data_IF_972985287134
#
_entry.id   IF_972985287134
#
_cell.length_a   1.000
_cell.length_b   1.000
_cell.length_c   1.000
_cell.angle_alpha   90.00
_cell.angle_beta   90.00
_cell.angle_gamma   90.00
#
_symmetry.space_group_name_H-M   'P 1'
#
loop_
_entity.id
_entity.type
_entity.pdbx_description
1 polymer ?
#
# COMPACT_ATOMS: atom_id res chain seq x y z
N UNK A 1 -11.64 -11.56 8.59
CA UNK A 1 -11.20 -12.39 7.25
C UNK A 1 -12.91 -12.91 6.68
N UNK A 2 -13.09 -13.52 7.53
CA UNK A 2 -14.19 -14.43 6.96
C UNK A 2 -15.72 -13.59 6.46
N UNK A 3 -16.30 -12.27 6.91
CA UNK A 3 -17.04 -11.45 6.74
C UNK A 3 -17.14 -11.25 5.44
N UNK A 4 -15.55 -10.68 5.52
CA UNK A 4 -15.07 -10.03 3.62
C UNK A 4 -15.57 -10.54 2.68
N UNK A 5 -15.26 -11.84 2.61
CA UNK A 5 -15.92 -12.80 1.32
C UNK A 5 -17.16 -13.02 1.38
N UNK A 6 -17.98 -12.92 2.60
CA UNK A 6 -19.43 -13.34 1.78
C UNK A 6 -20.26 -11.75 1.40
N UNK A 7 -19.34 -10.56 1.10
CA UNK A 7 -19.72 -9.76 0.32
C UNK A 7 -18.84 -8.85 -0.39
N UNK A 8 -18.16 -9.99 -1.14
CA UNK A 8 -17.09 -9.88 -2.55
C UNK A 8 -18.59 -9.81 -3.51
N UNK A 9 -17.79 -8.95 -4.37
CA UNK A 9 -18.53 -9.23 -5.95
C UNK A 9 -17.98 -10.29 -6.63
N UNK A 10 -18.75 -10.91 -7.54
CA UNK A 10 -18.40 -12.49 -8.08
C UNK A 10 -17.10 -12.63 -8.92
N UNK A 11 -16.92 -11.08 -9.46
CA UNK A 11 -15.28 -10.82 -9.70
C UNK A 11 -14.26 -10.77 -9.33
N UNK A 12 -14.59 -10.06 -7.76
CA UNK A 12 -13.53 -10.01 -7.08
C UNK A 12 -12.95 -11.67 -6.36
N UNK A 13 -11.27 -11.27 -6.13
CA UNK A 13 -10.49 -12.37 -5.35
C UNK A 13 -10.15 -12.23 -4.06
N UNK A 14 -9.83 -12.31 -2.97
CA UNK A 14 -9.03 -12.28 -2.16
C UNK A 14 -7.51 -13.23 -2.26
N UNK A 15 -6.96 -12.89 -2.63
CA UNK A 15 -5.34 -13.60 -2.52
C UNK A 15 -4.53 -13.34 -1.19
N UNK A 16 -4.79 -14.11 -0.29
CA UNK A 16 -3.29 -14.07 1.12
C UNK A 16 -1.82 -14.18 0.61
N UNK A 17 -1.33 -13.29 0.81
CA UNK A 17 0.15 -13.59 1.08
C UNK A 17 0.98 -13.77 1.98
N UNK A 18 1.18 -14.81 2.11
CA UNK A 18 1.80 -15.59 3.24
C UNK A 18 2.92 -16.25 3.37
N UNK A 19 3.63 -16.75 3.70
CA UNK A 19 5.04 -17.71 3.30
C UNK A 19 5.36 -18.09 2.39
N UNK A 20 5.48 -16.86 1.48
CA UNK A 20 6.06 -17.07 -0.12
C UNK A 20 7.14 -16.29 -0.32
N UNK A 21 8.07 -16.84 -1.46
CA UNK A 21 9.16 -16.02 -1.86
C UNK A 21 9.17 -14.96 -2.20
N UNK A 22 9.87 -13.36 -1.79
CA UNK A 22 9.60 -12.45 -2.19
C UNK A 22 9.01 -12.09 -3.67
N UNK A 23 9.70 -12.89 -5.09
CA UNK A 23 9.41 -12.40 -6.00
C UNK A 23 7.77 -13.09 -6.48
N UNK A 24 7.25 -13.82 -5.94
CA UNK A 24 5.76 -14.31 -5.85
C UNK A 24 4.95 -13.37 -5.16
N UNK A 25 5.37 -12.77 -4.25
CA UNK A 25 4.84 -11.79 -3.49
C UNK A 25 4.56 -10.14 -4.22
N UNK A 26 5.90 -10.09 -5.08
CA UNK A 26 5.77 -9.04 -5.37
C UNK A 26 4.49 -8.97 -6.82
N UNK A 27 4.63 -10.64 -7.60
CA UNK A 27 3.90 -10.92 -9.24
C UNK A 27 2.23 -10.55 -8.38
N UNK A 28 1.90 -10.98 -6.83
CA UNK A 28 0.60 -10.92 -6.30
C UNK A 28 0.15 -9.30 -6.58
N UNK A 29 1.31 -8.75 -5.69
CA UNK A 29 0.98 -7.13 -5.73
C UNK A 29 1.11 -7.01 -7.16
N UNK A 30 1.68 -6.64 -8.32
CA UNK A 30 1.68 -5.92 -9.41
C UNK A 30 0.15 -6.07 -9.93
N UNK A 31 -0.49 -7.31 -9.81
CA UNK A 31 -1.87 -8.10 -10.14
C UNK A 31 -2.61 -7.33 -9.78
N UNK A 32 -2.98 -7.07 -8.47
CA UNK A 32 -3.79 -6.66 -7.26
C UNK A 32 -4.21 -4.75 -7.64
N UNK A 33 -5.40 -4.86 -7.55
CA UNK A 33 -5.78 -3.94 -7.34
C UNK A 33 -6.35 -2.87 -6.27
N UNK A 34 -6.90 -4.08 -4.73
CA UNK A 34 -6.72 -3.24 -3.55
C UNK A 34 -5.73 -4.56 -2.45
N UNK A 35 -4.65 -3.66 -1.67
CA UNK A 35 -4.09 -4.56 -1.14
C UNK A 35 -4.86 -4.02 0.62
N UNK A 36 -4.81 -5.06 1.30
CA UNK A 36 -5.58 -4.66 2.78
C UNK A 36 -4.56 -5.20 3.65
N UNK A 37 -4.31 -4.15 4.26
CA UNK A 37 -3.21 -3.77 5.65
C UNK A 37 -3.94 -4.19 7.14
N UNK A 38 -3.24 -5.42 7.86
CA UNK A 38 -3.83 -5.74 9.60
C UNK A 38 -2.89 -5.63 9.95
N UNK A 39 -1.89 -4.81 9.30
CA UNK A 39 -0.32 -5.04 10.68
C UNK A 39 -0.72 -3.69 11.52
N UNK A 40 -0.75 -4.24 12.94
CA UNK A 40 -0.93 -3.30 13.98
C UNK A 40 0.49 -2.28 14.47
N UNK A 41 1.14 -3.60 14.35
CA UNK A 41 3.03 -3.13 15.34
C UNK A 41 3.86 -3.34 14.10
N UNK A 42 3.95 -2.31 13.17
CA UNK A 42 5.00 -2.21 12.04
C UNK A 42 6.00 -0.84 12.05
N UNK A 43 7.10 -1.17 12.06
CA UNK A 43 7.71 0.04 11.85
C UNK A 43 7.68 0.75 10.88
N UNK A 44 8.07 0.44 9.68
CA UNK A 44 7.61 1.49 8.47
C UNK A 44 6.72 0.74 7.63
N UNK A 45 6.20 0.15 7.89
CA UNK A 45 5.29 -0.77 7.20
C UNK A 45 5.66 -0.72 5.33
N UNK A 46 6.88 -1.61 4.98
CA UNK A 46 7.55 -1.77 3.77
C UNK A 46 6.18 -2.73 2.87
N UNK A 47 5.42 -3.53 3.09
CA UNK A 47 4.17 -4.36 1.93
C UNK A 47 2.99 -3.07 1.82
N UNK A 48 2.38 -2.43 2.63
CA UNK A 48 1.36 -1.35 2.02
C UNK A 48 1.85 -0.11 0.83
N UNK A 49 3.33 -0.15 1.52
CA UNK A 49 4.15 0.92 0.36
C UNK A 49 4.29 0.75 -1.10
N UNK A 50 4.65 -1.02 -0.95
CA UNK A 50 4.81 -1.65 -2.04
C UNK A 50 4.17 -1.79 -2.65
N UNK A 51 2.78 -2.40 -2.54
CA UNK A 51 1.33 -2.01 -3.05
C UNK A 51 0.70 -0.72 -3.68
N UNK A 52 1.26 0.08 -2.89
CA UNK A 52 1.03 1.34 -3.48
C UNK A 52 1.64 1.85 -4.50
N UNK A 53 2.62 1.90 -4.52
CA UNK A 53 3.67 1.79 -5.58
C UNK A 53 3.54 0.83 -6.81
N UNK A 54 3.21 -0.37 -6.65
CA UNK A 54 2.78 -1.44 -7.47
C UNK A 54 1.10 -0.91 -8.11
N UNK A 55 0.64 -0.01 -7.55
CA UNK A 55 -0.52 0.40 -8.31
C UNK A 55 -1.93 0.11 -7.59
N UNK A 56 -2.16 -0.40 -6.42
CA UNK A 56 -2.85 -1.11 -5.75
C UNK A 56 -3.13 0.13 -5.05
N UNK A 57 -4.56 0.19 -4.60
CA UNK A 57 -5.01 0.98 -3.76
C UNK A 57 -4.51 0.34 -2.52
N UNK A 58 -4.47 0.95 -0.98
CA UNK A 58 -4.22 0.34 0.29
C UNK A 58 -5.24 0.59 0.89
N UNK A 59 -5.73 -0.12 1.74
CA UNK A 59 -6.99 -0.28 2.90
C UNK A 59 -6.36 -0.57 3.75
N UNK A 60 -6.38 -0.17 4.90
CA UNK A 60 -6.15 -1.01 6.04
C UNK A 60 -5.54 -0.37 7.55
N UNK A 61 -5.09 -0.73 8.73
CA UNK A 61 -4.11 -0.14 9.69
C UNK A 61 -2.85 0.62 8.94
N UNK A 62 -2.09 1.49 9.53
CA UNK A 62 -1.22 2.31 9.79
C UNK A 62 -0.29 1.71 10.47
N UNK A 63 -0.12 1.29 11.49
CA UNK A 63 0.91 1.12 11.90
C UNK A 63 1.29 2.16 12.94
N UNK A 64 2.47 2.07 13.44
CA UNK A 64 2.95 3.59 13.99
C UNK A 64 4.23 4.37 13.34
N UNK A 65 4.92 3.52 12.10
CA UNK A 65 5.43 4.09 10.87
C UNK A 65 5.04 4.78 9.94
N UNK A 66 3.85 3.54 9.26
CA UNK A 66 3.42 4.02 8.30
C UNK A 66 2.25 5.29 7.56
N UNK A 67 1.95 6.11 8.77
CA UNK A 67 1.38 6.75 9.04
C UNK A 67 1.38 8.18 8.06
N UNK A 68 2.98 8.05 7.92
CA UNK A 68 3.88 9.22 6.76
C UNK A 68 3.41 9.74 5.23
N UNK A 69 3.30 8.18 5.23
CA UNK A 69 2.61 8.26 3.85
C UNK A 69 1.21 7.71 3.07
N UNK A 70 0.41 7.29 4.24
CA UNK A 70 -0.96 7.11 4.50
C UNK A 70 -1.34 8.17 3.84
N UNK A 71 -1.71 8.24 2.42
CA UNK A 71 -2.57 9.84 2.26
C UNK A 71 -3.65 8.91 0.74
N UNK A 72 -4.40 9.66 1.13
CA UNK A 72 -6.05 9.40 -0.17
C UNK A 72 -4.90 9.73 -1.70
N UNK A 73 -6.00 9.56 -2.84
CA UNK A 73 -6.46 8.44 -2.82
C UNK A 73 -5.91 7.13 -2.87
N UNK A 74 -4.37 6.97 -3.02
CA UNK A 74 -3.83 5.90 -3.12
C UNK A 74 -4.41 4.51 -1.72
N UNK A 75 -3.71 5.45 -0.48
CA UNK A 75 -4.19 4.73 0.66
C UNK A 75 -4.69 5.46 1.74
N UNK A 76 -5.79 4.77 2.39
CA UNK A 76 -7.07 4.45 2.91
C UNK A 76 -6.87 4.21 4.27
N UNK A 77 -6.72 5.14 5.32
CA UNK A 77 -6.14 4.61 6.59
C UNK A 77 -7.58 4.08 7.19
N UNK A 78 -7.42 3.19 8.22
CA UNK A 78 -8.11 2.40 9.13
C UNK A 78 -8.09 2.77 10.70
N UNK A 79 -8.68 3.19 11.61
CA UNK A 79 -8.24 2.69 12.75
C UNK A 79 -7.91 1.61 13.17
N UNK A 80 -6.61 1.14 14.04
CA UNK A 80 -6.86 -0.38 14.50
C UNK A 80 -7.73 -0.64 15.69
N UNK A 81 -8.61 -2.03 14.91
CA UNK A 81 -9.59 -2.66 15.49
C UNK A 81 -10.91 -2.26 15.21
N UNK A 82 -11.38 -1.15 14.14
CA UNK A 82 -12.33 -0.67 13.60
C UNK A 82 -12.70 -1.88 12.66
N UNK A 83 -13.00 -2.52 12.53
CA UNK A 83 -13.20 -3.62 11.72
C UNK A 83 -14.70 -3.26 10.82
N UNK A 84 -15.27 -2.30 11.63
CA UNK A 84 -17.16 -2.03 10.84
C UNK A 84 -16.26 -0.83 9.68
N UNK A 85 -15.43 -0.26 10.06
CA UNK A 85 -15.26 0.95 9.28
C UNK A 85 -14.33 -0.07 8.56
N UNK A 86 -12.95 -0.59 8.62
CA UNK A 86 -12.24 -1.49 7.90
C UNK A 86 -13.52 -2.23 6.51
N UNK A 87 -14.17 -2.96 6.70
CA UNK A 87 -15.15 -3.54 5.73
C UNK A 87 -16.20 -2.16 4.95
N UNK A 88 -16.45 -0.93 5.53
CA UNK A 88 -17.06 -0.28 4.76
C UNK A 88 -16.28 0.46 3.45
N UNK A 89 -14.68 0.76 4.39
CA UNK A 89 -13.61 0.95 3.42
C UNK A 89 -12.77 0.58 2.31
N UNK A 90 -13.29 -0.73 2.47
CA UNK A 90 -13.05 -1.86 1.18
C UNK A 90 -14.53 -2.06 0.51
N UNK A 91 -15.28 -1.95 0.81
CA UNK A 91 -16.34 -2.14 -0.10
C UNK A 91 -16.62 -0.53 -0.90
N UNK A 92 -16.22 0.41 -0.29
CA UNK A 92 -15.86 1.75 -1.04
C UNK A 92 -14.75 1.74 -2.25
N UNK A 93 -14.18 0.86 -1.63
CA UNK A 93 -12.58 1.06 -2.71
C UNK A 93 -12.40 0.14 -4.00
N UNK A 94 -13.69 -0.88 -3.93
CA UNK A 94 -14.13 -2.00 -4.43
C UNK A 94 -15.02 -1.12 -5.59
N UNK A 95 -16.06 -0.32 -5.21
CA UNK A 95 -16.62 1.00 -5.77
C UNK A 95 -16.23 1.71 -6.61
N UNK A 96 -15.14 2.37 -6.08
CA UNK A 96 -14.22 3.13 -6.40
C UNK A 96 -13.16 2.87 -7.33
N UNK A 97 -13.02 1.41 -7.39
CA UNK A 97 -11.49 0.84 -8.33
C UNK A 97 -12.72 0.54 -9.71
N UNK A 98 -13.70 -0.29 -9.61
CA UNK A 98 -14.84 -0.59 -10.87
C UNK A 98 -15.53 0.39 -11.26
N UNK A 99 -15.51 1.89 -10.50
CA UNK A 99 -15.48 3.04 -11.41
C UNK A 99 -14.41 3.73 -12.39
N UNK A 100 -13.56 3.02 -12.17
CA UNK A 100 -11.93 3.49 -13.03
C UNK A 100 -11.48 4.56 -12.17
N UNK A 101 -11.01 4.12 -11.05
CA UNK A 101 -10.25 5.06 -9.91
C UNK A 101 -8.70 5.25 -9.96
N UNK A 102 -8.62 3.55 -10.49
CA UNK A 102 -7.41 3.57 -10.80
C UNK A 102 -6.04 4.07 -12.09
N UNK A 103 -7.42 4.70 -12.93
CA UNK A 103 -6.80 5.26 -14.15
C UNK A 103 -7.43 6.94 -13.70
N UNK A 104 -7.18 7.35 -12.88
CA UNK A 104 -7.65 8.74 -12.29
C UNK A 104 -6.52 9.51 -12.47
N UNK A 105 -6.41 10.64 -13.32
CA UNK A 105 -4.83 11.64 -12.83
C UNK A 105 -4.51 11.40 -11.39
N UNK A 106 -5.43 12.56 -10.40
CA UNK A 106 -5.12 12.28 -8.86
C UNK A 106 -4.75 10.75 -8.00
N UNK A 107 -4.95 9.30 -8.83
CA UNK A 107 -4.58 8.21 -8.69
C UNK A 107 -3.26 8.40 -9.24
N UNK A 108 -3.11 8.01 -10.54
CA UNK A 108 -1.60 8.47 -10.68
C UNK A 108 -0.75 9.58 -10.50
N UNK A 109 -0.78 10.98 -10.35
CA UNK A 109 -0.32 11.60 -9.05
C UNK A 109 0.28 11.23 -7.78
N UNK A 110 -0.38 10.65 -7.51
CA UNK A 110 -0.44 10.24 -6.01
C UNK A 110 0.67 8.59 -5.87
N UNK A 111 0.33 7.91 -6.83
CA UNK A 111 1.50 6.81 -7.04
C UNK A 111 3.02 7.53 -7.45
N UNK A 112 3.14 8.00 -8.55
CA UNK A 112 3.87 8.97 -8.95
C UNK A 112 4.97 9.71 -7.79
N UNK A 113 4.01 10.56 -7.25
CA UNK A 113 4.69 10.93 -5.43
C UNK A 113 5.43 9.89 -4.64
N UNK A 114 4.24 8.46 -4.46
CA UNK A 114 5.22 7.74 -4.09
C UNK A 114 6.36 7.01 -4.56
N UNK A 115 6.64 6.95 -5.61
CA UNK A 115 7.95 6.54 -6.40
C UNK A 115 8.47 7.51 -6.43
N UNK A 116 8.82 8.51 -6.40
CA UNK A 116 9.67 9.43 -6.55
C UNK A 116 10.02 9.35 -4.62
N UNK A 117 9.48 9.61 -3.80
CA UNK A 117 9.91 9.77 -2.83
C UNK A 117 10.48 8.60 -1.93
N UNK A 118 9.84 7.04 -2.12
CA UNK A 118 10.46 6.35 -1.87
C UNK A 118 10.62 5.01 -2.68
N UNK A 119 11.24 5.48 -4.28
CA UNK A 119 11.52 4.67 -5.26
C UNK A 119 13.23 4.04 -5.01
N UNK A 120 13.45 2.93 -5.80
CA UNK A 120 14.76 2.64 -5.36
C UNK A 120 15.64 3.68 -5.75
N UNK A 121 15.23 4.66 -6.46
CA UNK A 121 16.31 5.51 -6.89
C UNK A 121 16.54 6.82 -6.14
N UNK A 122 15.60 6.90 -5.60
CA UNK A 122 15.72 8.02 -4.17
C UNK A 122 16.30 7.32 -3.09
N UNK A 123 16.35 6.27 -2.76
CA UNK A 123 16.59 5.42 -1.74
C UNK A 123 18.80 4.99 -2.02
N UNK A 124 18.88 5.47 -3.30
CA UNK A 124 20.14 5.33 -3.43
C UNK A 124 20.80 6.51 -3.68
N UNK A 125 20.24 7.84 -4.00
CA UNK A 125 20.67 8.89 -4.11
C UNK A 125 21.02 9.20 -2.70
N UNK A 126 19.95 9.24 -1.21
CA UNK A 126 19.87 9.27 -0.28
C UNK A 126 20.85 8.71 0.21
N UNK A 127 21.37 7.55 0.02
CA UNK A 127 22.40 6.82 0.25
C UNK A 127 23.61 7.13 0.17
N UNK A 128 23.95 7.63 -1.34
CA UNK A 128 25.22 8.10 -1.48
C UNK A 128 25.73 9.62 -0.78
N UNK A 129 24.20 10.24 -0.63
CA UNK A 129 24.89 11.46 0.06
C UNK A 129 24.69 11.47 1.01
N UNK A 130 24.44 10.30 2.18
CA UNK A 130 25.05 9.78 3.69
C UNK A 130 26.39 9.34 3.25
N UNK A 131 26.87 8.79 2.40
CA UNK A 131 28.09 7.90 2.44
C UNK A 131 28.85 9.23 2.43
N UNK A 132 28.62 10.27 1.13
CA UNK A 132 29.27 11.31 0.88
C UNK A 132 29.66 12.05 2.47
N UNK A 133 28.69 12.74 3.04
CA UNK A 133 28.59 13.16 4.36
C UNK A 133 29.58 12.51 5.46
N UNK A 134 29.20 11.09 5.31
CA UNK A 134 30.27 10.78 6.34
C UNK A 134 31.67 10.50 6.10
N UNK A 135 32.48 10.17 4.55
CA UNK A 135 33.92 10.60 4.28
C UNK A 135 34.73 12.11 4.36
N UNK A 136 33.12 12.88 4.14
CA UNK A 136 33.97 14.53 4.54
C UNK A 136 33.87 14.87 6.38
N UNK A 137 33.39 13.88 6.76
CA UNK A 137 33.58 14.26 8.43
C UNK A 137 34.17 13.57 9.31
N UNK A 138 35.06 12.70 8.33
CA UNK A 138 36.52 12.28 8.72
C UNK A 138 38.17 12.27 7.88
#
# INVERSE_FOLDING_TARGET
MFYLLEYLPADWSVVPIENMVPLKAADILSRSSIFLSFCDIEGFGLPPLEAAISGAVVVGYTGQGAREYFKKPNLIAVQNGDFRNFTLKVADAIKAVDAGLLDTEGFQEGRALLVKKYGRENEQRQLEAFVKRVEMAF
#
